data_IF_317469112632
#
_entry.id   IF_317469112632
#
_cell.length_a   1.000
_cell.length_b   1.000
_cell.length_c   1.000
_cell.angle_alpha   90.00
_cell.angle_beta   90.00
_cell.angle_gamma   90.00
#
_symmetry.space_group_name_H-M   'P 1'
#
loop_
_entity.id
_entity.type
_entity.pdbx_description
1 polymer ?
#
# COMPACT_ATOMS: atom_id res chain seq x y z
N UNK A 1 2.14 19.87 5.90
CA UNK A 1 4.00 20.09 5.95
C UNK A 1 4.81 18.60 5.68
N UNK A 2 4.36 17.39 6.11
CA UNK A 2 4.93 16.46 5.78
C UNK A 2 5.85 16.74 4.02
N UNK A 3 4.83 16.17 3.14
CA UNK A 3 4.54 16.12 1.93
C UNK A 3 5.45 16.52 1.06
N UNK A 4 5.39 18.69 1.89
CA UNK A 4 6.17 19.31 0.77
C UNK A 4 7.46 19.34 1.79
N UNK A 5 7.00 19.15 2.69
CA UNK A 5 9.15 18.79 3.27
C UNK A 5 9.80 17.57 2.40
N UNK A 6 9.40 16.37 2.58
CA UNK A 6 9.53 15.26 1.41
C UNK A 6 9.58 15.65 -0.02
N UNK A 7 9.12 16.53 -0.19
CA UNK A 7 8.97 17.11 -1.93
C UNK A 7 10.03 18.03 -2.21
N UNK A 8 10.68 18.85 -1.34
CA UNK A 8 12.12 19.49 -1.10
C UNK A 8 13.23 18.57 -1.40
N UNK A 9 13.35 17.55 -0.82
CA UNK A 9 14.23 16.57 -0.75
C UNK A 9 14.24 16.22 -2.65
N UNK A 10 13.43 15.81 -3.13
CA UNK A 10 13.34 15.14 -4.86
C UNK A 10 13.39 16.43 -5.49
N UNK A 11 14.67 16.71 -6.52
CA UNK A 11 14.62 17.37 -7.42
C UNK A 11 13.68 16.99 -8.76
N UNK A 12 13.23 16.42 -8.61
CA UNK A 12 12.42 15.67 -9.64
C UNK A 12 10.66 15.79 -8.85
N UNK A 13 10.22 16.24 -7.95
CA UNK A 13 9.43 16.95 -7.51
C UNK A 13 9.10 18.28 -7.27
N UNK A 14 7.61 19.12 -8.18
CA UNK A 14 7.97 20.26 -7.79
C UNK A 14 6.97 20.86 -6.21
N UNK A 15 6.10 20.44 -5.45
CA UNK A 15 5.70 20.76 -4.91
C UNK A 15 5.53 19.93 -3.22
N UNK A 16 4.83 18.43 -3.53
CA UNK A 16 4.69 17.88 -2.75
C UNK A 16 4.87 16.17 -3.49
N UNK A 17 5.79 15.87 -2.51
CA UNK A 17 5.89 14.36 -2.54
C UNK A 17 4.79 13.58 -1.97
N UNK A 18 3.82 12.50 -2.69
CA UNK A 18 2.80 12.47 -2.88
C UNK A 18 3.25 10.64 -2.64
N UNK A 19 4.25 10.11 -3.59
CA UNK A 19 4.01 8.93 -4.04
C UNK A 19 5.73 8.85 -3.37
N UNK A 20 5.85 7.40 -2.46
CA UNK A 20 7.22 7.01 -2.17
C UNK A 20 7.88 6.11 -3.23
N UNK A 21 9.16 6.18 -3.88
CA UNK A 21 10.00 5.38 -5.40
C UNK A 21 10.24 4.26 -5.06
N UNK A 22 9.93 4.09 -3.72
CA UNK A 22 10.08 2.26 -3.49
C UNK A 22 8.71 1.43 -3.98
N UNK A 23 9.05 0.49 -4.49
CA UNK A 23 7.57 -0.06 -5.19
C UNK A 23 8.51 -1.76 -5.50
N UNK A 24 7.66 -2.49 -4.08
CA UNK A 24 8.03 -4.01 -3.91
C UNK A 24 6.88 -4.66 -5.00
N UNK A 25 7.48 -4.49 -6.10
CA UNK A 25 6.13 -5.96 -6.86
C UNK A 25 6.13 -7.29 -6.61
N UNK A 26 5.83 -7.74 -6.55
CA UNK A 26 5.69 -9.44 -6.08
C UNK A 26 5.37 -10.16 -7.16
N UNK A 27 5.47 -11.14 -8.38
CA UNK A 27 4.79 -11.73 -9.22
C UNK A 27 3.71 -12.79 -8.55
N UNK A 28 2.81 -12.89 -8.81
CA UNK A 28 1.73 -13.86 -8.85
C UNK A 28 1.70 -14.85 -9.68
N UNK A 29 1.77 -16.05 -9.58
CA UNK A 29 1.89 -16.98 -10.27
C UNK A 29 0.38 -17.51 -10.55
N UNK A 30 -0.60 -17.47 -11.85
CA UNK A 30 -1.49 -18.21 -11.95
C UNK A 30 -1.86 -19.32 -12.03
N UNK A 31 -0.80 -20.05 -11.26
CA UNK A 31 -0.98 -21.34 -11.53
C UNK A 31 -0.76 -22.09 -9.92
N UNK A 32 -0.46 -21.19 -8.88
CA UNK A 32 -0.42 -21.27 -7.64
C UNK A 32 -1.49 -20.17 -6.59
N UNK A 33 -2.95 -20.95 -6.91
CA UNK A 33 -3.89 -20.16 -5.67
C UNK A 33 -3.95 -19.87 -4.76
N UNK A 34 -2.93 -20.94 -3.93
CA UNK A 34 -2.74 -20.63 -2.47
C UNK A 34 -1.96 -19.09 -2.55
N UNK A 35 -0.82 -18.71 -3.46
CA UNK A 35 -0.23 -17.15 -2.95
C UNK A 35 -1.52 -16.17 -3.56
N UNK A 36 -2.63 -16.12 -4.54
CA UNK A 36 -3.45 -15.41 -4.52
C UNK A 36 -4.40 -15.12 -3.70
N UNK A 37 -4.77 -16.33 -2.92
CA UNK A 37 -5.89 -16.69 -1.75
C UNK A 37 -4.77 -15.46 -0.55
N UNK A 38 -3.58 -16.25 -0.44
CA UNK A 38 -2.49 -15.65 0.63
C UNK A 38 -2.56 -13.70 0.42
N UNK A 39 -2.62 -13.46 -0.41
CA UNK A 39 -2.15 -12.24 -0.99
C UNK A 39 -3.97 -11.05 -1.15
N UNK A 40 -4.47 -11.63 -0.95
CA UNK A 40 -5.99 -11.12 -1.16
C UNK A 40 -6.52 -11.26 0.42
N UNK A 41 -6.10 -12.13 1.19
CA UNK A 41 -6.62 -11.82 2.75
C UNK A 41 -5.48 -11.09 3.20
N UNK A 42 -4.28 -10.82 3.02
CA UNK A 42 -3.69 -9.73 3.61
C UNK A 42 -3.95 -8.37 3.27
N UNK A 43 -4.31 -8.33 2.06
CA UNK A 43 -5.02 -7.32 1.75
C UNK A 43 -6.28 -6.46 2.30
N UNK A 44 -7.36 -7.52 2.81
CA UNK A 44 -8.82 -7.74 3.57
C UNK A 44 -8.18 -7.14 5.21
N UNK A 45 -7.42 -7.75 5.44
CA UNK A 45 -7.07 -7.71 7.12
C UNK A 45 -6.40 -6.41 7.74
N UNK A 46 -5.37 -5.93 6.28
CA UNK A 46 -4.70 -5.28 6.49
C UNK A 46 -5.53 -3.75 7.10
N UNK A 47 -6.76 -2.88 6.96
CA UNK A 47 -7.35 -2.03 7.48
C UNK A 47 -7.29 -2.83 8.95
N UNK A 48 -7.90 -3.45 8.78
CA UNK A 48 -8.60 -4.01 10.83
C UNK A 48 -7.32 -3.74 11.77
N UNK A 49 -6.16 -4.42 10.92
CA UNK A 49 -4.93 -4.88 11.57
C UNK A 49 -4.39 -3.69 12.38
N UNK A 50 -4.36 -2.90 11.16
CA UNK A 50 -3.62 -1.47 11.23
C UNK A 50 -4.78 -0.51 12.45
N UNK A 51 -5.94 -1.13 12.35
CA UNK A 51 -7.25 -0.37 13.60
C UNK A 51 -7.92 0.90 12.80
N UNK A 52 -7.71 0.43 11.52
CA UNK A 52 -8.76 1.40 10.78
C UNK A 52 -10.25 1.70 10.74
N UNK A 53 -10.47 0.12 10.89
CA UNK A 53 -11.78 -0.07 10.77
C UNK A 53 -11.55 -1.47 11.82
N UNK A 54 -13.14 -1.52 12.37
CA UNK A 54 -13.22 -2.45 13.20
C UNK A 54 -13.90 -3.66 12.65
N UNK A 55 -14.27 -3.84 11.64
CA UNK A 55 -14.30 -5.30 11.01
C UNK A 55 -13.85 -4.75 9.50
N UNK A 56 -13.53 -6.52 8.79
CA UNK A 56 -12.72 -6.42 7.84
C UNK A 56 -13.38 -5.64 6.68
N UNK A 57 -15.09 -5.89 6.36
CA UNK A 57 -16.08 -5.66 5.55
C UNK A 57 -16.45 -4.39 5.53
N UNK A 58 -15.84 -3.13 6.59
CA UNK A 58 -15.82 -2.13 6.62
C UNK A 58 -15.37 -1.00 5.43
N UNK A 59 -14.01 -1.91 5.12
CA UNK A 59 -13.34 -0.96 3.77
C UNK A 59 -13.43 -1.44 2.27
N UNK A 60 -14.48 -0.33 2.47
CA UNK A 60 -14.75 0.05 0.92
C UNK A 60 -14.20 0.00 -0.35
#
# INVERSE_FOLDING_TARGET
WYFEREGKKDKRITKYKFWKEDNHAIELDCTETEMIDQKINYIHDNPLKDGIVDDVCDYL
#
